data_IF_407426994678
#
_entry.id   IF_407426994678
#
_cell.length_a   1.000
_cell.length_b   1.000
_cell.length_c   1.000
_cell.angle_alpha   90.00
_cell.angle_beta   90.00
_cell.angle_gamma   90.00
#
_symmetry.space_group_name_H-M   'P 1'
#
loop_
_entity.id
_entity.type
_entity.pdbx_description
1 polymer ?
#
# COMPACT_ATOMS: atom_id res chain seq x y z
N UNK A 1 39.08 15.43 21.43
CA UNK A 1 38.10 17.16 21.17
C UNK A 1 38.21 16.65 19.92
N UNK A 2 37.03 16.66 19.01
CA UNK A 2 36.96 16.58 18.33
C UNK A 2 35.74 17.77 18.00
N UNK A 3 36.33 18.68 16.98
CA UNK A 3 35.74 20.08 16.95
C UNK A 3 34.42 19.68 15.84
N UNK A 4 33.64 20.06 16.50
CA UNK A 4 32.17 19.67 15.70
C UNK A 4 32.25 20.98 14.61
N UNK A 5 32.52 21.26 13.61
CA UNK A 5 32.24 22.02 12.36
C UNK A 5 30.81 22.80 13.14
N UNK A 6 30.66 23.54 13.56
CA UNK A 6 29.31 24.54 13.49
C UNK A 6 28.81 24.88 12.35
N UNK A 7 28.63 23.84 11.17
CA UNK A 7 27.96 24.25 10.50
C UNK A 7 25.84 24.43 11.04
N UNK A 8 25.74 24.86 10.90
CA UNK A 8 24.34 25.52 11.66
C UNK A 8 23.54 24.20 10.94
N UNK A 9 22.83 23.29 11.09
CA UNK A 9 21.38 22.57 10.20
C UNK A 9 20.69 23.67 9.17
N UNK A 10 21.22 23.63 8.28
CA UNK A 10 20.49 24.48 7.05
C UNK A 10 19.00 23.88 6.86
N UNK A 11 18.14 24.83 7.77
CA UNK A 11 16.69 24.57 7.26
C UNK A 11 15.97 25.53 8.50
N UNK A 12 16.08 26.69 7.32
CA UNK A 12 15.78 28.20 7.29
C UNK A 12 14.50 27.86 6.19
N UNK A 13 13.72 27.23 5.93
CA UNK A 13 12.47 27.11 5.01
C UNK A 13 11.91 26.75 5.30
N UNK A 14 10.80 27.80 6.18
CA UNK A 14 9.94 27.28 6.67
C UNK A 14 9.12 27.02 5.46
N UNK A 15 8.43 25.33 5.64
CA UNK A 15 7.49 24.89 4.63
C UNK A 15 5.73 25.44 4.91
N UNK A 16 5.58 26.34 3.80
CA UNK A 16 4.83 27.37 4.00
C UNK A 16 4.27 28.11 5.28
N UNK A 17 5.02 28.00 6.59
CA UNK A 17 5.07 29.32 7.40
C UNK A 17 3.73 28.57 8.34
N UNK A 18 4.00 27.00 8.38
CA UNK A 18 3.03 26.26 9.13
C UNK A 18 3.92 26.19 10.51
N UNK A 19 3.52 26.00 12.21
CA UNK A 19 4.82 25.90 12.97
C UNK A 19 4.45 24.65 12.85
N UNK A 20 5.59 23.90 13.71
CA UNK A 20 5.69 22.08 13.84
C UNK A 20 4.76 21.53 14.61
N UNK A 21 3.66 22.14 15.07
CA UNK A 21 2.51 21.22 15.82
C UNK A 21 1.63 21.21 14.78
N UNK A 22 1.38 22.54 13.77
CA UNK A 22 0.42 21.82 12.77
C UNK A 22 0.55 21.11 11.81
N UNK A 23 1.41 20.99 11.54
CA UNK A 23 2.28 20.02 10.82
C UNK A 23 2.17 18.54 11.14
N UNK A 24 2.21 18.34 12.58
CA UNK A 24 2.04 17.03 13.45
C UNK A 24 0.23 16.65 13.53
N UNK A 25 -0.46 17.67 13.22
CA UNK A 25 -1.50 17.62 13.64
C UNK A 25 -2.42 17.36 12.34
N UNK A 26 -1.89 18.30 11.14
CA UNK A 26 -2.56 18.19 10.18
C UNK A 26 -3.00 17.42 9.73
N UNK A 27 -4.91 16.83 9.18
CA UNK A 27 -5.51 16.33 8.88
C UNK A 27 -4.62 16.14 7.44
N UNK A 28 -5.10 14.89 6.61
CA UNK A 28 -4.59 14.48 5.13
C UNK A 28 -5.86 14.85 4.63
N UNK A 29 -5.82 16.04 3.53
CA UNK A 29 -6.67 16.01 2.03
C UNK A 29 -6.56 15.01 1.37
N UNK A 30 -8.12 15.03 1.00
CA UNK A 30 -8.12 13.90 -0.38
C UNK A 30 -7.25 14.81 -1.47
N UNK A 31 -6.84 13.25 -2.30
CA UNK A 31 -5.77 13.69 -3.75
C UNK A 31 -7.10 13.68 -4.51
N UNK A 32 -6.66 15.11 -5.68
CA UNK A 32 -7.23 15.20 -7.06
C UNK A 32 -7.08 13.62 -7.29
N UNK A 33 -8.10 13.76 -8.50
CA UNK A 33 -8.25 12.69 -9.21
C UNK A 33 -9.75 12.58 -10.09
N UNK A 34 -10.23 12.07 -10.72
CA UNK A 34 -11.19 12.00 -12.15
C UNK A 34 -12.31 11.91 -11.24
N UNK A 35 -13.40 12.64 -12.07
CA UNK A 35 -14.84 12.37 -11.78
C UNK A 35 -15.19 10.84 -12.01
N UNK A 36 -16.40 10.49 -11.40
CA UNK A 36 -17.28 9.67 -11.73
C UNK A 36 -17.23 9.34 -13.21
N UNK A 37 -17.38 8.06 -14.07
CA UNK A 37 -17.20 8.08 -15.31
C UNK A 37 -19.15 8.14 -15.46
N UNK A 38 -19.82 8.16 -16.78
CA UNK A 38 -21.33 7.85 -16.70
C UNK A 38 -21.52 6.45 -16.82
N UNK A 39 -20.73 5.68 -17.34
CA UNK A 39 -20.76 4.41 -17.23
C UNK A 39 -20.68 3.38 -15.82
N UNK A 40 -20.47 4.40 -15.02
CA UNK A 40 -20.29 3.79 -13.33
C UNK A 40 -21.86 4.28 -12.33
N UNK A 41 -22.51 3.33 -12.63
CA UNK A 41 -23.58 3.57 -11.79
C UNK A 41 -23.61 4.73 -10.28
N UNK A 42 -24.34 5.25 -10.38
CA UNK A 42 -24.05 6.22 -8.99
C UNK A 42 -24.41 5.77 -7.57
N UNK A 43 -25.32 4.50 -7.02
CA UNK A 43 -24.71 4.03 -6.23
C UNK A 43 -23.75 2.71 -6.03
N UNK A 44 -22.84 2.72 -6.80
CA UNK A 44 -21.47 2.05 -7.03
C UNK A 44 -21.03 1.68 -5.52
N UNK A 45 -21.12 2.39 -4.43
CA UNK A 45 -20.32 2.25 -3.48
C UNK A 45 -21.18 1.34 -2.55
N UNK A 46 -22.64 1.34 -2.66
CA UNK A 46 -23.56 0.42 -1.92
C UNK A 46 -23.88 -0.77 -2.92
N UNK A 47 -23.20 -1.07 -4.20
CA UNK A 47 -23.30 -2.26 -5.20
C UNK A 47 -22.30 -3.33 -4.34
N UNK A 48 -21.18 -2.55 -4.23
CA UNK A 48 -19.55 -3.69 -3.41
C UNK A 48 -19.68 -4.62 -2.74
N UNK A 49 -20.62 -4.32 -1.24
CA UNK A 49 -20.81 -5.01 -0.55
C UNK A 49 -21.81 -6.09 -0.91
N UNK A 50 -22.71 -5.80 -1.54
CA UNK A 50 -23.52 -6.86 -2.56
C UNK A 50 -23.00 -7.77 -3.53
N UNK A 51 -22.24 -7.41 -4.11
CA UNK A 51 -21.39 -7.71 -4.69
C UNK A 51 -20.58 -8.97 -4.37
N UNK A 52 -19.98 -8.56 -2.87
CA UNK A 52 -18.75 -9.20 -2.47
C UNK A 52 -19.84 -10.59 -1.57
N UNK A 53 -20.75 -9.99 -1.42
CA UNK A 53 -21.69 -11.30 -0.40
C UNK A 53 -22.17 -12.04 -1.60
N UNK A 54 -22.31 -11.96 -2.59
CA UNK A 54 -22.63 -12.50 -3.61
C UNK A 54 -21.57 -13.91 -4.26
N UNK A 55 -20.57 -13.10 -4.16
CA UNK A 55 -19.19 -13.99 -4.55
C UNK A 55 -18.94 -14.83 -3.34
N UNK A 56 -19.22 -14.20 -2.08
CA UNK A 56 -18.96 -14.69 -0.84
C UNK A 56 -19.51 -16.66 -0.43
N UNK A 57 -20.77 -16.93 -1.09
CA UNK A 57 -21.57 -17.76 -1.78
C UNK A 57 -21.04 -18.74 -2.92
N UNK A 58 -20.26 -18.30 -3.41
CA UNK A 58 -20.26 -18.91 -4.44
C UNK A 58 -18.87 -19.61 -4.21
N UNK A 59 -18.69 -20.74 -5.20
CA UNK A 59 -17.24 -20.99 -5.15
C UNK A 59 -16.62 -21.23 -6.56
N UNK A 60 -15.43 -21.06 -6.58
CA UNK A 60 -14.56 -21.69 -7.95
C UNK A 60 -14.34 -23.16 -8.59
N UNK A 61 -14.94 -22.94 -9.80
CA UNK A 61 -15.04 -24.54 -10.18
C UNK A 61 -13.67 -25.38 -10.35
N UNK A 62 -13.51 -26.22 -9.63
CA UNK A 62 -12.25 -26.52 -9.57
C UNK A 62 -11.31 -26.91 -11.35
N UNK A 63 -12.72 -27.59 -11.59
CA UNK A 63 -12.60 -28.47 -12.94
C UNK A 63 -12.00 -27.24 -14.19
N UNK A 64 -12.34 -25.93 -14.06
CA UNK A 64 -11.65 -24.93 -14.97
C UNK A 64 -10.81 -24.28 -14.74
N UNK A 65 -10.20 -24.47 -13.36
CA UNK A 65 -8.74 -23.93 -12.89
C UNK A 65 -7.88 -24.23 -13.66
N UNK A 66 -6.96 -23.53 -14.17
CA UNK A 66 -5.65 -23.79 -14.74
C UNK A 66 -4.27 -24.69 -14.03
N UNK A 67 -4.14 -25.79 -14.94
CA UNK A 67 -2.99 -26.20 -13.84
C UNK A 67 -1.47 -25.43 -13.86
N UNK A 68 -1.42 -24.50 -12.56
CA UNK A 68 -0.45 -23.49 -12.42
C UNK A 68 0.76 -23.63 -13.37
N UNK A 69 1.39 -22.83 -14.40
CA UNK A 69 2.15 -22.69 -15.15
C UNK A 69 3.20 -23.53 -15.07
N UNK A 70 3.42 -24.84 -14.95
CA UNK A 70 5.14 -24.94 -14.13
C UNK A 70 6.37 -24.61 -15.13
N UNK A 71 7.26 -23.50 -14.32
CA UNK A 71 7.93 -23.34 -15.55
C UNK A 71 8.82 -24.90 -16.29
N UNK A 72 8.68 -24.86 -17.31
CA UNK A 72 8.92 -25.93 -18.41
C UNK A 72 10.45 -26.76 -17.75
N UNK A 73 11.16 -27.43 -16.75
CA UNK A 73 12.15 -28.27 -16.23
C UNK A 73 12.70 -28.08 -17.54
N UNK A 74 14.19 -27.58 -17.47
CA UNK A 74 15.00 -27.82 -19.12
C UNK A 74 14.99 -29.38 -19.44
N UNK A 75 14.98 -30.08 -20.05
CA UNK A 75 15.09 -31.55 -19.89
C UNK A 75 16.40 -32.67 -19.90
N UNK A 76 16.44 -33.45 -19.03
CA UNK A 76 17.37 -34.07 -18.38
C UNK A 76 18.14 -34.50 -19.44
N UNK A 77 19.37 -34.49 -20.11
CA UNK A 77 19.75 -34.80 -21.19
C UNK A 77 19.72 -36.20 -21.09
N UNK A 78 19.45 -37.20 -22.01
CA UNK A 78 19.57 -38.38 -22.10
C UNK A 78 18.37 -39.40 -21.74
N UNK A 79 17.23 -39.11 -21.20
CA UNK A 79 15.78 -40.11 -21.00
C UNK A 79 15.09 -40.59 -22.41
N UNK A 80 14.73 -41.09 -22.75
CA UNK A 80 13.53 -41.16 -23.87
C UNK A 80 12.61 -40.93 -23.09
N UNK A 81 11.25 -40.65 -23.50
CA UNK A 81 9.91 -39.38 -23.24
C UNK A 81 8.89 -40.74 -22.98
N UNK A 82 9.04 -41.28 -21.55
CA UNK A 82 7.95 -42.20 -21.96
C UNK A 82 6.83 -41.80 -20.73
N UNK A 83 5.36 -42.37 -20.99
CA UNK A 83 4.02 -42.23 -20.66
C UNK A 83 4.25 -40.96 -20.30
N UNK A 84 2.69 -40.18 -20.78
CA UNK A 84 1.90 -38.89 -19.64
C UNK A 84 1.47 -39.34 -18.67
N UNK A 85 2.26 -38.64 -17.54
CA UNK A 85 2.40 -38.80 -15.84
C UNK A 85 0.60 -39.11 -15.83
N UNK A 86 -0.07 -39.60 -14.96
CA UNK A 86 -1.26 -39.96 -14.51
C UNK A 86 -1.66 -37.84 -13.88
N UNK A 87 -3.15 -37.72 -14.66
CA UNK A 87 -3.32 -36.25 -14.46
C UNK A 87 -3.55 -36.54 -12.81
N UNK A 88 -2.55 -35.16 -12.25
CA UNK A 88 -3.33 -35.43 -10.43
C UNK A 88 -4.58 -34.68 -10.38
N UNK A 89 -5.39 -35.42 -9.24
CA UNK A 89 -6.74 -34.59 -8.85
C UNK A 89 -6.63 -32.83 -8.65
N UNK A 90 -7.41 -31.69 -9.46
CA UNK A 90 -6.78 -31.25 -9.57
C UNK A 90 -7.64 -30.49 -7.72
N UNK A 91 -7.17 -29.51 -7.33
CA UNK A 91 -7.66 -28.83 -6.06
C UNK A 91 -7.70 -27.90 -5.85
N UNK A 92 -8.53 -26.95 -5.09
CA UNK A 92 -8.49 -25.33 -4.93
C UNK A 92 -7.57 -24.37 -4.97
N UNK A 93 -5.78 -25.14 -4.06
CA UNK A 93 -4.68 -24.59 -4.79
C UNK A 93 -4.61 -24.30 -6.57
N UNK A 94 -5.14 -24.88 -6.99
CA UNK A 94 -4.86 -25.01 -8.65
C UNK A 94 -5.05 -23.80 -9.22
N UNK A 95 -5.88 -23.71 -8.03
CA UNK A 95 -7.32 -21.74 -9.00
C UNK A 95 -6.25 -21.00 -8.33
N UNK A 96 -5.07 -20.97 -8.11
CA UNK A 96 -4.20 -19.68 -7.50
C UNK A 96 -3.98 -19.35 -9.07
N UNK A 97 -4.60 -17.97 -9.40
CA UNK A 97 -4.62 -17.06 -10.51
C UNK A 97 -5.69 -17.51 -11.27
N UNK A 98 -6.85 -17.95 -10.69
CA UNK A 98 -7.92 -17.88 -11.52
C UNK A 98 -9.11 -17.06 -10.37
N UNK A 99 -10.28 -16.45 -11.28
CA UNK A 99 -11.12 -16.06 -10.53
C UNK A 99 -12.18 -16.05 -11.26
N UNK A 100 -13.16 -15.31 -10.27
CA UNK A 100 -14.62 -15.46 -10.55
C UNK A 100 -15.10 -13.82 -10.44
N UNK A 101 -15.94 -12.79 -11.14
CA UNK A 101 -15.79 -11.68 -11.02
C UNK A 101 -17.59 -11.20 -10.57
N UNK A 102 -17.72 -10.43 -9.85
CA UNK A 102 -18.69 -9.56 -9.85
C UNK A 102 -19.15 -8.40 -10.42
N UNK A 103 -19.50 -7.85 -12.05
CA UNK A 103 -19.73 -6.81 -12.05
C UNK A 103 -20.68 -6.05 -12.59
N UNK A 104 -21.06 -5.01 -12.84
CA UNK A 104 -22.15 -4.06 -12.62
C UNK A 104 -22.07 -3.26 -14.25
N UNK A 105 -23.34 -2.94 -14.84
CA UNK A 105 -23.49 -1.91 -15.67
C UNK A 105 -23.69 -0.70 -15.11
N UNK A 106 -24.24 0.00 -15.76
CA UNK A 106 -24.85 1.75 -15.81
C UNK A 106 -25.99 2.08 -15.01
N UNK A 107 -26.86 0.57 -14.68
CA UNK A 107 -28.39 0.36 -14.34
C UNK A 107 -27.78 0.09 -12.44
N UNK A 108 -26.79 -0.42 -12.33
CA UNK A 108 -26.60 -1.00 -11.39
C UNK A 108 -26.88 -2.46 -10.99
N UNK A 109 -27.47 -3.62 -12.56
CA UNK A 109 -27.31 -4.98 -12.22
C UNK A 109 -25.97 -5.71 -12.12
N UNK A 110 -26.50 -6.47 -10.91
CA UNK A 110 -24.58 -7.39 -10.66
C UNK A 110 -25.01 -8.65 -11.19
N UNK A 111 -24.15 -8.70 -12.48
CA UNK A 111 -23.89 -10.12 -12.79
C UNK A 111 -22.79 -11.08 -12.17
N UNK A 112 -22.49 -11.91 -12.50
CA UNK A 112 -21.18 -13.16 -12.15
C UNK A 112 -20.54 -13.55 -13.44
N UNK A 113 -19.12 -13.27 -13.71
CA UNK A 113 -18.90 -13.67 -14.56
C UNK A 113 -17.51 -14.92 -13.98
N UNK A 114 -17.46 -16.01 -14.90
CA UNK A 114 -16.32 -16.63 -14.71
C UNK A 114 -15.36 -16.53 -15.54
N UNK A 115 -14.23 -16.09 -15.04
CA UNK A 115 -12.47 -15.72 -16.00
C UNK A 115 -11.37 -16.25 -15.05
N UNK A 116 -11.48 -17.86 -15.90
CA UNK A 116 -10.05 -18.88 -15.32
C UNK A 116 -8.72 -18.48 -16.39
N UNK A 117 -7.90 -18.26 -15.87
CA UNK A 117 -6.70 -17.59 -16.46
C UNK A 117 -5.91 -19.03 -17.51
N UNK A 118 -6.51 -19.75 -16.60
CA UNK A 118 -5.84 -21.43 -17.14
C UNK A 118 -6.16 -22.14 -18.59
N UNK A 119 -7.45 -21.20 -18.66
CA UNK A 119 -8.13 -21.68 -20.11
C UNK A 119 -8.87 -20.14 -20.74
N UNK A 120 -8.38 -20.15 -21.79
CA UNK A 120 -8.97 -18.91 -22.46
C UNK A 120 -10.25 -18.97 -23.11
N UNK A 121 -10.38 -20.58 -23.69
CA UNK A 121 -12.11 -20.64 -24.34
C UNK A 121 -12.55 -20.65 -22.53
N UNK A 122 -12.31 -20.60 -21.74
CA UNK A 122 -13.27 -20.17 -20.29
C UNK A 122 -13.98 -18.93 -19.94
N UNK A 123 -13.10 -18.24 -20.19
CA UNK A 123 -13.49 -16.79 -20.42
C UNK A 123 -14.37 -16.34 -21.27
N UNK A 124 -15.42 -15.14 -20.51
CA UNK A 124 -16.28 -14.91 -21.79
C UNK A 124 -15.68 -13.63 -22.64
N UNK A 125 -15.83 -13.65 -24.23
CA UNK A 125 -15.51 -12.70 -24.78
C UNK A 125 -15.04 -11.40 -24.49
N UNK A 126 -14.09 -10.74 -24.57
CA UNK A 126 -13.76 -9.72 -23.70
C UNK A 126 -13.19 -9.08 -22.29
N UNK A 127 -13.25 -10.35 -21.53
CA UNK A 127 -12.37 -10.48 -20.17
C UNK A 127 -11.02 -11.24 -20.44
N UNK A 128 -10.35 -10.45 -19.67
CA UNK A 128 -9.28 -11.04 -19.29
C UNK A 128 -8.61 -10.40 -17.89
N UNK A 129 -8.14 -10.88 -17.32
CA UNK A 129 -7.11 -10.61 -15.91
C UNK A 129 -6.23 -10.76 -16.29
N UNK A 130 -5.26 -9.85 -15.59
CA UNK A 130 -3.96 -10.00 -15.36
C UNK A 130 -3.36 -9.31 -13.67
N UNK A 131 -2.67 -9.77 -13.65
CA UNK A 131 -2.42 -9.54 -12.03
C UNK A 131 -1.56 -8.72 -12.65
N UNK A 132 -1.24 -7.92 -11.67
CA UNK A 132 0.54 -6.35 -11.82
C UNK A 132 1.22 -7.06 -11.59
N UNK A 133 2.32 -7.37 -12.29
CA UNK A 133 3.68 -7.59 -11.81
C UNK A 133 4.53 -6.70 -11.05
N UNK A 134 4.16 -6.19 -9.75
CA UNK A 134 5.06 -5.31 -9.40
C UNK A 134 6.80 -5.97 -9.25
N UNK A 135 7.93 -5.52 -9.57
CA UNK A 135 9.12 -5.90 -9.56
C UNK A 135 9.54 -5.99 -8.12
N UNK A 136 10.32 -7.61 -7.65
CA UNK A 136 10.13 -8.13 -6.01
C UNK A 136 9.22 -8.87 -5.61
N UNK A 137 8.21 -8.89 -6.62
CA UNK A 137 6.78 -9.69 -5.89
C UNK A 137 6.98 -10.82 -6.55
N UNK A 138 7.40 -12.32 -6.19
CA UNK A 138 7.61 -13.57 -6.90
C UNK A 138 5.95 -14.12 -7.08
N UNK A 139 5.70 -14.00 -8.32
CA UNK A 139 4.31 -14.25 -8.67
C UNK A 139 3.24 -13.62 -8.18
N UNK A 140 2.62 -13.07 -9.26
CA UNK A 140 1.94 -11.81 -8.83
C UNK A 140 -0.02 -12.81 -8.47
N UNK A 141 -0.17 -13.64 -8.14
CA UNK A 141 -1.55 -14.25 -8.02
C UNK A 141 -1.19 -14.59 -6.49
N UNK A 142 -2.77 -14.26 -6.19
CA UNK A 142 -2.81 -14.79 -4.67
C UNK A 142 -2.07 -14.21 -3.61
N UNK A 143 -1.97 -13.08 -4.01
CA UNK A 143 -1.89 -11.66 -2.58
C UNK A 143 -2.10 -10.46 -3.15
N UNK A 144 -3.32 -10.31 -2.61
CA UNK A 144 -3.80 -8.89 -2.96
C UNK A 144 -2.96 -7.80 -4.37
N UNK A 145 -2.80 -8.76 -5.54
CA UNK A 145 -2.23 -7.98 -6.34
C UNK A 145 -3.04 -6.75 -7.03
N UNK A 146 -2.88 -5.96 -7.08
CA UNK A 146 -3.42 -4.79 -8.23
C UNK A 146 -3.96 -5.66 -9.22
N UNK A 147 -5.29 -6.00 -9.79
CA UNK A 147 -5.57 -6.81 -10.86
C UNK A 147 -5.73 -5.81 -12.27
N UNK A 148 -5.18 -6.03 -13.32
CA UNK A 148 -5.93 -5.21 -14.66
C UNK A 148 -6.75 -5.79 -14.79
N UNK A 149 -8.21 -5.64 -14.69
CA UNK A 149 -8.99 -5.80 -15.52
C UNK A 149 -9.44 -5.84 -16.95
N UNK A 150 -9.49 -5.88 -18.07
CA UNK A 150 -10.13 -6.05 -18.78
C UNK A 150 -11.61 -6.38 -18.88
N UNK A 151 -12.30 -5.74 -19.69
CA UNK A 151 -13.96 -6.21 -19.57
C UNK A 151 -14.50 -5.35 -20.98
N UNK A 152 -15.64 -5.72 -21.29
CA UNK A 152 -16.76 -5.21 -22.26
C UNK A 152 -16.52 -3.99 -21.69
N UNK A 153 -17.00 -2.61 -22.48
CA UNK A 153 -17.36 -1.80 -22.29
C UNK A 153 -18.46 -1.10 -21.72
N UNK A 154 -18.77 -0.23 -21.20
CA UNK A 154 -19.58 0.00 -19.78
C UNK A 154 -20.15 -1.22 -18.80
N UNK A 155 -19.19 -1.95 -18.28
CA UNK A 155 -19.70 -2.51 -17.25
C UNK A 155 -18.06 -1.94 -16.37
N UNK A 156 -18.08 -2.60 -15.24
CA UNK A 156 -17.28 -2.13 -13.78
C UNK A 156 -17.58 -3.10 -13.14
N UNK A 157 -15.96 -3.72 -12.41
CA UNK A 157 -16.02 -5.01 -11.63
C UNK A 157 -15.61 -4.11 -10.25
N UNK A 158 -17.17 -5.06 -9.78
CA UNK A 158 -17.35 -4.76 -8.16
C UNK A 158 -16.51 -5.41 -7.13
N UNK A 159 -16.19 -7.01 -7.44
CA UNK A 159 -15.56 -7.75 -6.23
C UNK A 159 -14.83 -8.97 -7.60
N UNK A 160 -13.92 -9.59 -6.92
CA UNK A 160 -13.29 -11.07 -7.25
C UNK A 160 -13.67 -11.74 -6.13
N UNK A 161 -13.45 -12.93 -6.82
CA UNK A 161 -13.60 -14.36 -5.44
C UNK A 161 -12.18 -15.21 -6.53
N UNK A 162 -10.66 -15.27 -5.62
CA UNK A 162 -10.11 -16.25 -6.06
C UNK A 162 -9.03 -16.76 -4.85
N UNK A 163 -8.45 -17.75 -5.17
CA UNK A 163 -7.57 -18.16 -4.28
C UNK A 163 -6.28 -17.65 -4.17
N UNK A 164 -6.21 -16.87 -3.02
CA UNK A 164 -4.45 -16.68 -2.28
C UNK A 164 -3.49 -17.34 -1.65
N UNK A 165 -2.36 -17.33 -1.33
CA UNK A 165 -1.55 -17.64 -0.20
C UNK A 165 -1.63 -17.54 0.86
N UNK A 166 -1.67 -18.27 1.58
CA UNK A 166 -1.69 -18.53 3.51
C UNK A 166 -0.85 -19.23 4.40
N UNK A 167 0.16 -18.62 3.78
CA UNK A 167 1.28 -19.35 4.01
C UNK A 167 2.41 -19.93 3.12
N UNK A 168 3.66 -21.03 3.39
CA UNK A 168 4.40 -21.24 2.45
C UNK A 168 3.26 -22.34 1.74
N UNK A 169 2.70 -23.33 2.09
CA UNK A 169 1.99 -24.33 1.71
C UNK A 169 0.16 -24.25 1.64
N UNK A 170 -0.23 -23.57 2.27
CA UNK A 170 -1.51 -22.89 2.32
C UNK A 170 -2.18 -22.40 1.38
N UNK A 171 -3.22 -22.48 0.80
CA UNK A 171 -4.01 -21.37 0.17
C UNK A 171 -5.47 -21.38 0.81
N UNK A 172 -5.91 -19.95 0.83
CA UNK A 172 -7.77 -20.03 0.75
C UNK A 172 -8.18 -19.36 0.02
N UNK A 173 -9.90 -19.25 -0.41
CA UNK A 173 -10.07 -18.15 -0.83
C UNK A 173 -10.41 -17.16 -0.10
N UNK A 174 -9.92 -15.79 -0.91
CA UNK A 174 -10.34 -14.72 -1.13
C UNK A 174 -11.34 -13.98 -1.98
N UNK A 175 -12.20 -12.73 -0.94
CA UNK A 175 -13.07 -11.92 -1.74
C UNK A 175 -12.60 -10.93 -1.66
N UNK A 176 -12.34 -9.57 -2.31
CA UNK A 176 -12.13 -8.46 -2.44
C UNK A 176 -12.81 -7.84 -3.64
N UNK A 177 -12.50 -6.40 -3.59
CA UNK A 177 -13.06 -5.69 -4.61
C UNK A 177 -11.43 -4.91 -4.96
N UNK A 178 -11.26 -5.22 -6.16
CA UNK A 178 -9.33 -4.81 -6.82
C UNK A 178 -9.60 -3.47 -7.24
N UNK A 179 -8.70 -2.37 -7.57
CA UNK A 179 -8.59 -1.63 -8.09
C UNK A 179 -9.17 -1.09 -9.08
N UNK A 180 -9.74 -0.59 -9.98
CA UNK A 180 -9.90 -0.44 -11.48
C UNK A 180 -10.55 1.12 -11.57
N UNK A 181 -10.18 1.77 -12.64
CA UNK A 181 -10.13 2.64 -13.15
C UNK A 181 -11.86 3.23 -13.20
N UNK A 182 -13.02 2.90 -13.26
CA UNK A 182 -14.08 3.11 -13.17
C UNK A 182 -14.42 2.75 -11.50
N UNK A 183 -14.09 2.40 -10.83
CA UNK A 183 -13.72 2.51 -9.01
C UNK A 183 -13.23 3.97 -8.53
N UNK A 184 -12.31 4.20 -9.34
CA UNK A 184 -11.78 5.98 -8.95
C UNK A 184 -12.61 6.62 -8.78
N UNK A 185 -13.87 6.54 -8.24
CA UNK A 185 -14.78 7.76 -8.09
C UNK A 185 -14.52 8.66 -6.64
N UNK A 186 -14.79 9.72 -6.76
CA UNK A 186 -14.64 10.72 -5.44
C UNK A 186 -14.89 9.68 -3.96
N UNK A 187 -16.51 9.20 -4.03
CA UNK A 187 -16.93 8.98 -2.69
C UNK A 187 -16.31 7.76 -2.15
N UNK A 188 -15.57 6.84 -3.14
CA UNK A 188 -14.27 5.58 -2.70
C UNK A 188 -13.21 6.10 -2.16
N UNK A 189 -12.72 6.85 -3.01
CA UNK A 189 -11.53 7.80 -2.39
C UNK A 189 -11.91 8.29 -1.21
N UNK A 190 -12.67 9.33 -0.62
CA UNK A 190 -13.01 10.06 0.59
C UNK A 190 -13.73 8.72 1.52
N UNK A 191 -13.59 7.56 1.21
CA UNK A 191 -14.30 6.67 2.07
C UNK A 191 -13.15 5.83 2.50
N UNK A 192 -12.03 5.65 1.47
CA UNK A 192 -10.86 5.01 1.91
C UNK A 192 -9.91 5.76 2.78
N UNK A 193 -9.94 7.39 2.58
CA UNK A 193 -9.15 8.26 2.93
C UNK A 193 -9.84 8.42 5.03
N UNK A 194 -11.28 8.46 5.15
CA UNK A 194 -11.78 8.05 6.19
C UNK A 194 -11.32 7.11 7.07
N UNK A 195 -11.24 5.99 6.60
CA UNK A 195 -11.13 4.58 6.85
C UNK A 195 -9.82 4.48 7.40
N UNK A 196 -8.78 5.12 6.36
CA UNK A 196 -7.45 4.73 7.25
C UNK A 196 -7.27 5.86 8.02
N UNK A 197 -7.38 7.01 7.86
CA UNK A 197 -7.32 8.43 9.11
C UNK A 197 -7.81 8.14 10.28
N UNK A 198 -8.93 7.44 9.94
CA UNK A 198 -10.05 7.05 11.32
C UNK A 198 -8.93 5.50 11.99
N UNK A 199 -8.70 5.04 11.38
CA UNK A 199 -7.51 3.83 11.68
C UNK A 199 -6.49 4.22 12.41
N UNK A 200 -5.66 5.03 11.82
CA UNK A 200 -4.45 5.89 12.57
C UNK A 200 -4.74 5.93 14.07
N UNK A 201 -6.05 7.22 14.24
CA UNK A 201 -6.40 8.17 15.00
C UNK A 201 -6.68 7.02 16.00
N UNK A 202 -7.16 6.21 15.96
CA UNK A 202 -7.86 5.09 16.70
C UNK A 202 -6.70 4.00 17.24
N UNK A 203 -6.17 3.80 16.35
CA UNK A 203 -4.03 3.36 16.91
C UNK A 203 -3.66 3.95 17.65
N UNK A 204 -3.38 5.25 17.81
CA UNK A 204 -2.62 6.68 18.29
C UNK A 204 -3.70 6.42 19.70
N UNK A 205 -4.90 6.73 19.97
CA UNK A 205 -6.00 7.00 20.61
C UNK A 205 -5.48 5.66 22.01
N UNK A 206 -5.53 4.59 21.53
CA UNK A 206 -5.30 3.07 22.48
C UNK A 206 -3.64 3.24 22.44
N UNK A 207 -2.86 3.58 22.21
CA UNK A 207 -1.42 3.50 22.57
C UNK A 207 -1.73 4.55 23.73
N UNK A 208 -2.02 5.63 23.67
CA UNK A 208 -2.32 6.65 24.52
C UNK A 208 -2.78 6.51 26.07
N UNK A 209 -3.90 5.65 25.72
CA UNK A 209 -4.84 5.64 26.48
C UNK A 209 -3.70 3.88 27.70
N UNK A 210 -3.36 3.06 26.89
CA UNK A 210 -2.34 2.15 27.00
C UNK A 210 -0.93 2.66 28.06
N UNK A 211 -0.65 4.41 28.20
CA UNK A 211 0.01 4.99 28.07
C UNK A 211 1.80 4.70 28.07
N UNK A 212 1.80 4.19 26.68
CA UNK A 212 2.85 3.59 26.17
C UNK A 212 3.98 4.28 25.90
N UNK A 213 5.23 3.92 26.50
CA UNK A 213 6.30 5.17 27.07
C UNK A 213 7.28 4.83 25.84
N UNK A 214 7.95 6.27 25.06
CA UNK A 214 8.79 5.99 23.99
C UNK A 214 9.77 5.21 25.14
N UNK A 215 10.32 4.37 24.23
CA UNK A 215 11.76 4.07 24.80
C UNK A 215 12.99 4.40 24.56
N UNK A 216 12.99 5.73 23.89
CA UNK A 216 14.00 6.67 23.47
C UNK A 216 13.89 8.04 23.91
N UNK A 217 12.89 9.26 23.88
CA UNK A 217 12.45 10.01 24.43
C UNK A 217 11.80 9.97 26.52
N UNK A 218 12.38 10.23 26.58
CA UNK A 218 12.16 9.84 28.44
C UNK A 218 11.12 10.69 28.78
N UNK A 219 9.89 10.27 29.50
CA UNK A 219 8.97 10.92 29.92
C UNK A 219 7.86 11.30 29.25
N UNK A 220 8.20 11.01 28.01
CA UNK A 220 7.10 11.35 26.77
C UNK A 220 6.05 10.00 26.12
N UNK A 221 5.00 9.71 25.93
CA UNK A 221 4.27 8.60 25.13
C UNK A 221 4.69 8.63 23.40
N UNK A 222 4.95 7.14 23.13
CA UNK A 222 5.24 6.93 21.49
C UNK A 222 4.34 8.18 20.79
N UNK A 223 3.20 8.48 21.50
CA UNK A 223 2.21 9.18 20.60
C UNK A 223 2.37 11.05 20.28
N UNK A 224 3.43 10.94 21.50
CA UNK A 224 3.87 12.33 21.78
C UNK A 224 4.73 12.18 20.39
N UNK A 225 5.99 11.58 20.87
CA UNK A 225 7.13 11.51 19.57
C UNK A 225 6.48 11.44 18.58
N UNK A 226 5.70 10.49 17.96
CA UNK A 226 5.66 9.95 16.19
C UNK A 226 4.57 10.79 15.65
N UNK A 227 5.01 11.43 14.60
CA UNK A 227 3.33 12.21 13.95
C UNK A 227 2.55 11.33 13.70
N UNK A 228 1.18 11.24 13.55
CA UNK A 228 0.40 10.53 12.42
C UNK A 228 0.10 10.51 11.36
N UNK A 229 1.07 11.96 10.69
CA UNK A 229 1.03 11.83 9.62
C UNK A 229 1.65 10.95 8.97
N UNK A 230 2.72 10.41 9.90
CA UNK A 230 4.15 9.08 9.13
C UNK A 230 3.44 8.22 9.06
N UNK A 231 2.62 8.24 10.04
CA UNK A 231 2.13 6.90 10.06
C UNK A 231 0.83 6.23 9.19
N UNK A 232 0.34 7.69 9.02
CA UNK A 232 -0.65 7.48 7.66
C UNK A 232 -0.35 7.02 6.30
N UNK A 233 1.34 8.09 5.91
CA UNK A 233 1.78 7.56 4.82
C UNK A 233 2.17 5.90 4.88
N UNK A 234 2.86 5.55 5.63
CA UNK A 234 3.63 4.46 6.18
C UNK A 234 2.44 3.48 5.23
N UNK A 235 1.20 3.78 5.76
CA UNK A 235 -0.05 2.29 5.23
C UNK A 235 -0.40 3.31 3.81
N UNK A 236 -0.02 3.88 3.04
CA UNK A 236 -0.24 4.58 1.80
C UNK A 236 0.73 3.67 0.88
N UNK A 237 2.00 4.45 1.04
CA UNK A 237 3.21 4.12 0.39
C UNK A 237 3.86 2.68 0.85
N UNK A 238 3.57 1.48 1.51
CA UNK A 238 3.67 0.17 1.41
C UNK A 238 2.91 0.14 0.26
N UNK A 239 2.05 0.53 0.04
CA UNK A 239 0.46 -0.44 -0.82
C UNK A 239 0.59 0.43 -2.08
N UNK A 240 1.58 1.09 -2.46
CA UNK A 240 2.05 1.68 -3.94
C UNK A 240 2.13 0.40 -5.02
N UNK A 241 1.56 0.01 -5.67
CA UNK A 241 2.07 -0.71 -7.30
C UNK A 241 3.36 -0.78 -7.94
N UNK A 242 3.76 0.74 -8.10
CA UNK A 242 4.34 1.39 -9.56
C UNK A 242 5.18 2.28 -9.16
N UNK A 243 6.14 1.63 -8.66
CA UNK A 243 8.11 2.58 -8.57
C UNK A 243 7.90 3.53 -9.34
N UNK A 244 7.96 3.34 -10.63
CA UNK A 244 8.39 4.26 -11.95
C UNK A 244 7.51 5.70 -12.07
N UNK A 245 5.93 5.55 -11.08
CA UNK A 245 5.80 6.59 -10.85
C UNK A 245 5.93 7.58 -10.30
N UNK A 246 6.80 7.41 -9.17
CA UNK A 246 7.46 8.21 -8.40
C UNK A 246 8.95 8.27 -9.10
N UNK A 247 9.33 7.56 -10.09
CA UNK A 247 10.52 8.13 -10.24
C UNK A 247 10.85 9.40 -11.25
N UNK A 248 11.93 9.92 -12.04
CA UNK A 248 12.91 11.32 -12.50
C UNK A 248 11.50 11.46 -13.44
N UNK A 249 11.07 10.60 -13.97
CA UNK A 249 10.28 11.35 -14.91
C UNK A 249 8.73 11.10 -15.07
N UNK A 250 8.31 10.66 -13.59
CA UNK A 250 6.90 10.17 -13.27
C UNK A 250 5.92 11.26 -13.74
N UNK A 251 4.52 11.45 -14.23
CA UNK A 251 3.92 12.37 -14.09
C UNK A 251 3.22 12.75 -12.55
N UNK A 252 2.55 14.12 -12.31
CA UNK A 252 1.75 13.78 -10.74
C UNK A 252 0.93 12.87 -11.14
N UNK A 253 -0.19 12.81 -12.35
CA UNK A 253 -1.24 11.85 -12.72
C UNK A 253 -0.78 10.61 -12.62
N UNK A 254 0.30 9.96 -13.20
CA UNK A 254 0.62 8.23 -12.59
C UNK A 254 0.71 8.41 -11.08
N UNK A 255 1.07 9.58 -10.41
CA UNK A 255 1.64 9.05 -8.89
C UNK A 255 -0.14 9.55 -8.19
N UNK A 256 -0.82 10.00 -8.50
CA UNK A 256 -1.85 10.40 -8.35
C UNK A 256 -2.66 9.11 -8.39
N UNK A 257 -2.91 8.43 -9.39
CA UNK A 257 -3.07 7.01 -9.92
C UNK A 257 -2.58 6.16 -8.81
N UNK A 258 -2.10 6.19 -8.56
CA UNK A 258 -1.30 4.64 -7.90
C UNK A 258 -2.19 5.54 -6.35
N UNK A 259 -1.79 6.52 -5.52
CA UNK A 259 -2.32 6.90 -4.31
C UNK A 259 -3.54 6.77 -4.22
N UNK A 260 -4.79 7.42 -5.25
CA UNK A 260 -6.00 7.00 -5.36
C UNK A 260 -6.28 5.54 -5.67
N UNK A 261 -5.61 4.73 -5.90
CA UNK A 261 -5.77 3.01 -6.30
C UNK A 261 -5.56 2.34 -4.51
N UNK A 262 -4.76 3.09 -3.65
CA UNK A 262 -4.71 2.42 -2.48
C UNK A 262 -5.90 3.08 -1.38
N UNK A 263 -6.51 4.68 -2.05
CA UNK A 263 -7.71 4.89 -1.01
C UNK A 263 -8.47 4.05 -1.52
N UNK A 264 -9.27 3.71 -2.83
CA UNK A 264 -10.03 2.96 -3.49
C UNK A 264 -10.03 1.46 -3.11
N UNK A 265 -8.99 1.06 -2.86
CA UNK A 265 -8.80 -0.17 -1.67
C UNK A 265 -9.29 -0.48 -0.67
N UNK A 266 -8.87 0.97 0.09
CA UNK A 266 -9.25 0.91 1.67
C UNK A 266 -10.52 1.03 1.71
N UNK A 267 -11.43 2.34 0.96
CA UNK A 267 -12.71 2.63 0.66
C UNK A 267 -13.98 1.19 0.32
N UNK A 268 -13.17 0.49 -0.29
CA UNK A 268 -14.08 -0.49 -0.90
C UNK A 268 -14.03 -1.70 -0.35
N UNK A 269 -12.99 -1.78 0.52
CA UNK A 269 -12.78 -3.14 1.68
C UNK A 269 -12.55 -2.59 2.55
N UNK A 270 -12.63 -1.66 3.42
CA UNK A 270 -12.15 -1.39 5.04
C UNK A 270 -11.24 -2.18 5.57
N UNK A 271 -11.49 -2.93 6.46
CA UNK A 271 -10.48 -3.96 7.76
C UNK A 271 -10.04 -4.86 6.92
N UNK A 272 -10.93 -5.39 5.50
CA UNK A 272 -9.93 -6.28 4.78
C UNK A 272 -8.99 -6.08 3.34
N UNK A 273 -8.98 -4.51 3.76
CA UNK A 273 -7.64 -4.15 2.35
C UNK A 273 -6.53 -4.89 2.89
N UNK A 274 -5.93 -5.33 1.80
CA UNK A 274 -4.78 -5.89 2.26
C UNK A 274 -4.55 -6.80 3.25
N UNK A 275 -5.17 -7.42 3.70
CA UNK A 275 -4.97 -8.59 4.69
C UNK A 275 -4.59 -9.94 3.74
N UNK A 276 -4.50 -9.83 2.18
CA UNK A 276 -4.31 -10.86 1.06
C UNK A 276 -2.41 -10.39 1.14
N UNK A 277 -2.05 -9.23 1.48
CA UNK A 277 -0.84 -9.13 0.39
C UNK A 277 0.37 -9.80 1.33
N UNK A 278 1.34 -10.40 1.04
CA UNK A 278 2.33 -11.00 1.52
C UNK A 278 3.52 -10.97 0.66
N UNK A 279 4.42 -10.44 1.21
CA UNK A 279 5.83 -10.24 0.24
C UNK A 279 6.57 -10.94 0.41
N UNK A 280 7.68 -11.51 -0.47
CA UNK A 280 8.60 -12.51 -0.77
C UNK A 280 9.25 -12.52 1.11
N UNK A 281 9.60 -11.53 1.59
CA UNK A 281 9.68 -11.68 3.02
C UNK A 281 8.95 -11.96 4.15
N UNK A 282 7.34 -12.31 3.43
CA UNK A 282 6.50 -12.55 4.04
C UNK A 282 6.37 -12.23 5.34
N UNK A 283 6.36 -10.11 4.60
CA UNK A 283 5.97 -9.32 4.99
C UNK A 283 4.01 -8.94 5.19
N UNK A 284 3.77 -8.32 6.03
CA UNK A 284 1.93 -8.81 6.00
C UNK A 284 0.94 -7.29 6.50
N UNK A 285 -0.08 -7.12 5.80
CA UNK A 285 -0.93 -6.37 6.51
C UNK A 285 -0.55 -5.08 5.82
N UNK A 286 -1.44 -3.74 6.24
CA UNK A 286 -1.12 -2.45 5.66
C UNK A 286 -0.30 -2.34 5.35
N UNK A 287 0.59 -2.13 6.38
CA UNK A 287 1.97 -1.73 6.57
C UNK A 287 3.37 -2.70 6.75
N UNK A 288 2.95 -3.86 6.09
CA UNK A 288 3.97 -4.52 5.74
C UNK A 288 4.90 -5.54 6.88
N UNK A 289 4.70 -5.54 7.43
CA UNK A 289 5.45 -6.13 9.02
C UNK A 289 5.88 -7.40 8.82
N UNK A 290 7.39 -7.81 9.04
CA UNK A 290 7.76 -8.85 8.83
C UNK A 290 7.47 -10.03 10.46
N UNK A 291 7.40 -11.39 10.37
CA UNK A 291 7.40 -11.57 11.82
C UNK A 291 8.91 -11.95 12.67
N UNK A 292 9.72 -11.44 12.66
CA UNK A 292 10.64 -11.00 13.42
C UNK A 292 10.83 -9.67 13.80
N UNK A 293 10.62 -8.50 12.84
CA UNK A 293 10.00 -7.60 13.40
C UNK A 293 9.21 -7.08 14.96
N UNK A 294 7.50 -7.87 14.01
CA UNK A 294 6.45 -7.58 14.41
C UNK A 294 6.69 -8.71 16.09
N UNK A 295 7.77 -9.69 15.94
CA UNK A 295 7.99 -10.47 17.45
C UNK A 295 8.43 -9.36 18.12
N UNK A 296 9.84 -8.43 17.86
CA UNK A 296 10.62 -7.39 18.86
C UNK A 296 9.75 -6.90 19.05
N UNK A 297 9.01 -6.28 18.45
CA UNK A 297 8.46 -4.93 18.33
C UNK A 297 7.38 -5.09 19.78
N UNK A 298 6.58 -6.46 19.78
CA UNK A 298 5.53 -7.26 21.09
C UNK A 298 6.63 -7.29 22.61
N UNK A 299 7.53 -7.24 22.34
CA UNK A 299 8.67 -7.94 23.29
C UNK A 299 9.29 -6.60 24.08
N UNK A 300 9.38 -5.69 23.45
CA UNK A 300 10.16 -4.52 23.54
C UNK A 300 9.02 -3.65 24.19
N UNK A 301 7.61 -3.16 23.58
CA UNK A 301 6.73 -2.67 24.23
C UNK A 301 5.49 -3.31 24.79
N UNK A 302 5.88 -4.24 25.25
CA UNK A 302 4.37 -5.06 26.37
C UNK A 302 3.19 -4.38 26.32
N UNK A 303 3.19 -2.86 27.19
CA UNK A 303 1.78 -2.08 27.01
C UNK A 303 1.38 -1.34 25.39
N UNK A 304 1.71 -1.76 24.49
CA UNK A 304 1.18 -1.81 23.08
C UNK A 304 0.03 -2.96 23.13
N UNK A 305 0.43 -3.85 23.72
CA UNK A 305 -0.95 -5.13 23.31
C UNK A 305 -1.21 -5.46 22.29
N UNK A 306 -0.08 -5.63 21.83
CA UNK A 306 0.35 -6.48 20.55
C UNK A 306 -0.42 -7.71 20.41
N UNK A 307 -0.82 -8.58 19.75
CA UNK A 307 -1.32 -9.74 19.73
C UNK A 307 -0.07 -10.93 18.96
N UNK A 308 0.21 -11.62 20.02
CA UNK A 308 1.00 -12.77 19.84
C UNK A 308 0.73 -13.51 18.32
N UNK A 309 -0.37 -13.89 17.94
CA UNK A 309 -0.24 -14.24 16.80
C UNK A 309 -0.24 -13.59 15.35
N UNK A 310 0.83 -13.63 14.90
CA UNK A 310 1.32 -12.42 13.48
C UNK A 310 0.26 -12.32 12.39
N UNK A 311 -0.25 -13.68 12.36
CA UNK A 311 -1.31 -13.03 11.15
C UNK A 311 -2.74 -12.75 11.26
N UNK A 312 -3.40 -12.63 12.36
CA UNK A 312 -4.13 -12.18 13.12
C UNK A 312 -3.75 -10.99 13.10
N UNK A 313 -2.63 -10.34 14.31
CA UNK A 313 -2.44 -8.98 14.26
C UNK A 313 -1.69 -7.85 13.31
N UNK A 314 -1.42 -8.77 11.88
CA UNK A 314 -1.31 -7.80 10.69
C UNK A 314 -2.32 -7.64 10.12
N UNK A 315 -3.33 -8.39 10.29
CA UNK A 315 -4.91 -8.48 9.28
C UNK A 315 -5.47 -7.50 10.37
N UNK A 316 -5.29 -6.87 11.76
CA UNK A 316 -5.62 -6.08 12.25
C UNK A 316 -5.68 -4.82 12.10
N UNK A 317 -5.76 -4.16 11.18
CA UNK A 317 -5.11 -2.88 11.50
C UNK A 317 -5.00 -1.81 11.84
N UNK A 318 -5.99 -1.76 13.02
CA UNK A 318 -5.78 -0.97 14.31
C UNK A 318 -4.30 -1.52 15.47
N UNK A 319 -4.11 -3.11 15.43
CA UNK A 319 -3.25 -3.49 15.35
C UNK A 319 -1.62 -2.78 14.58
N UNK A 320 -2.10 -2.99 13.50
CA UNK A 320 -0.90 -2.82 12.46
C UNK A 320 -0.50 -1.02 12.73
N UNK A 321 -1.66 -0.58 13.13
CA UNK A 321 -1.23 1.48 13.07
C UNK A 321 -0.46 1.34 14.34
N UNK A 322 -0.59 0.48 15.62
CA UNK A 322 0.01 0.61 17.19
C UNK A 322 1.38 -0.15 16.59
N UNK A 323 1.75 -1.16 15.71
CA UNK A 323 2.65 -1.51 15.69
C UNK A 323 3.81 -0.76 14.94
N UNK A 324 3.26 -0.13 14.22
CA UNK A 324 3.58 1.35 13.27
C UNK A 324 4.23 1.86 14.06
N UNK A 325 3.72 2.88 14.96
CA UNK A 325 4.42 3.58 15.90
C UNK A 325 5.23 3.50 16.67
N UNK A 326 5.43 2.12 17.18
CA UNK A 326 6.28 1.87 17.73
C UNK A 326 7.51 1.32 16.89
N UNK A 327 6.87 1.25 15.98
CA UNK A 327 8.34 0.55 14.94
C UNK A 327 8.93 1.84 14.64
N UNK A 328 8.56 2.81 14.83
CA UNK A 328 8.79 4.17 14.13
C UNK A 328 10.04 4.92 15.45
N UNK A 329 9.31 4.61 16.33
CA UNK A 329 10.13 5.12 17.85
C UNK A 329 11.39 4.67 17.91
N UNK A 330 11.22 2.87 17.32
CA UNK A 330 12.60 2.19 16.98
C UNK A 330 13.81 2.59 16.11
N UNK A 331 12.98 3.81 15.59
CA UNK A 331 14.11 4.42 14.42
C UNK A 331 15.30 5.30 15.38
N UNK A 332 14.64 5.65 16.45
CA UNK A 332 15.26 6.65 17.69
C UNK A 332 16.87 5.83 18.10
N UNK A 333 16.81 4.86 17.65
CA UNK A 333 17.98 3.88 18.61
C UNK A 333 19.08 4.29 18.37
N UNK A 334 19.23 4.17 17.18
CA UNK A 334 21.20 4.48 16.88
C UNK A 334 21.14 6.34 16.85
N UNK A 335 20.49 7.38 17.19
CA UNK A 335 20.30 8.42 17.13
C UNK A 335 21.23 8.92 18.37
N UNK A 336 21.64 9.63 18.38
CA UNK A 336 22.27 10.49 19.32
C UNK A 336 20.97 11.77 19.83
N UNK A 337 21.96 11.93 21.05
CA UNK A 337 20.39 12.49 21.93
C UNK A 337 20.27 14.21 21.21
N UNK A 338 20.73 14.63 20.92
CA UNK A 338 20.95 15.80 20.10
C UNK A 338 19.95 15.80 18.93
N UNK A 339 20.65 14.71 18.15
CA UNK A 339 19.57 14.41 17.05
C UNK A 339 18.30 13.60 17.21
N UNK A 340 18.12 13.03 18.76
CA UNK A 340 16.31 12.88 18.99
C UNK A 340 15.48 13.85 19.33
N UNK A 341 16.63 15.26 19.98
CA UNK A 341 15.77 16.53 20.01
C UNK A 341 15.32 17.63 19.20
N UNK A 342 16.54 18.10 18.21
CA UNK A 342 16.48 18.36 17.04
C UNK A 342 15.92 17.79 15.85
N UNK A 343 15.70 16.83 15.54
CA UNK A 343 15.21 16.05 14.23
C UNK A 343 13.71 16.44 13.77
N UNK A 344 12.89 16.24 15.42
CA UNK A 344 11.30 16.48 15.04
C UNK A 344 11.20 18.14 14.91
N UNK A 345 11.80 18.61 15.16
CA UNK A 345 11.65 20.58 14.59
C UNK A 345 11.69 20.35 13.42
N UNK A 346 12.23 19.58 12.18
CA UNK A 346 12.62 19.81 10.88
C UNK A 346 11.22 18.33 10.49
N UNK A 347 10.13 18.66 10.71
CA UNK A 347 8.86 17.51 10.17
C UNK A 347 8.84 16.54 9.02
N UNK A 348 9.56 17.34 7.90
CA UNK A 348 9.40 16.57 6.25
C UNK A 348 10.96 15.76 6.68
N UNK A 349 12.23 16.34 7.23
CA UNK A 349 13.38 15.93 7.15
C UNK A 349 12.81 14.10 8.30
N UNK A 350 12.42 14.61 9.42
CA UNK A 350 11.98 13.44 10.54
C UNK A 350 10.97 12.53 9.68
N UNK A 351 9.87 13.12 8.84
CA UNK A 351 9.02 11.38 8.71
C UNK A 351 9.91 11.12 7.32
N UNK A 352 11.16 11.64 6.46
CA UNK A 352 11.74 11.27 5.73
C UNK A 352 12.79 9.95 6.55
N UNK A 353 13.50 10.27 7.83
CA UNK A 353 14.22 9.62 8.06
C UNK A 353 13.92 8.33 8.94
N UNK A 354 12.75 8.63 9.45
CA UNK A 354 11.52 7.46 10.18
C UNK A 354 10.97 6.03 9.35
N UNK A 355 10.76 6.86 7.42
CA UNK A 355 10.86 6.54 6.51
C UNK A 355 11.59 5.24 6.28
N UNK A 356 13.00 6.44 5.97
CA UNK A 356 14.55 5.34 5.51
C UNK A 356 14.77 4.29 6.55
N UNK A 357 14.34 4.49 7.83
CA UNK A 357 14.49 3.58 8.82
C UNK A 357 13.61 2.36 8.87
N UNK A 358 12.78 2.75 8.58
CA UNK A 358 11.23 1.60 8.30
C UNK A 358 11.78 0.63 7.22
N UNK A 359 11.90 1.38 6.31
CA UNK A 359 12.01 0.19 4.65
C UNK A 359 13.72 -0.06 4.57
N UNK A 360 14.93 0.57 4.95
CA UNK A 360 16.20 0.39 4.72
C UNK A 360 16.92 -0.20 5.67
N UNK A 361 16.56 0.06 6.97
CA UNK A 361 17.23 -0.46 8.24
C UNK A 361 17.46 1.39 8.39
N UNK A 362 17.42 1.13 9.67
CA UNK A 362 17.75 2.53 10.57
C UNK A 362 19.62 2.86 11.07
N UNK A 363 20.23 2.25 10.78
CA UNK A 363 21.86 2.72 10.50
C UNK A 363 21.92 3.28 9.06
N UNK A 364 20.98 2.95 8.00
CA UNK A 364 21.43 3.51 6.80
C UNK A 364 21.05 5.40 6.87
N UNK A 365 19.47 5.45 7.87
CA UNK A 365 19.03 6.50 8.18
C UNK A 365 19.85 7.27 8.95
N UNK A 366 20.33 6.89 10.01
CA UNK A 366 21.64 7.57 10.84
C UNK A 366 22.66 7.89 9.89
N UNK A 367 23.76 6.81 9.58
CA UNK A 367 24.80 7.04 8.13
C UNK A 367 24.27 8.31 7.22
N UNK A 368 23.40 8.47 6.88
CA UNK A 368 22.66 9.54 5.82
C UNK A 368 22.95 10.81 6.27
N UNK A 369 22.09 10.53 8.05
CA UNK A 369 22.04 12.32 8.76
C UNK A 369 23.68 12.95 8.85
N UNK A 370 24.00 11.67 8.98
CA UNK A 370 25.38 12.65 9.02
C UNK A 370 26.63 12.83 7.70
N UNK A 371 26.31 12.20 6.60
CA UNK A 371 26.66 12.19 5.80
C UNK A 371 26.22 13.39 4.63
N UNK A 372 24.95 13.46 4.11
CA UNK A 372 24.00 13.88 3.42
C UNK A 372 23.72 15.26 4.04
N UNK A 373 23.66 16.07 3.15
CA UNK A 373 22.90 17.23 3.19
C UNK A 373 21.31 17.51 3.23
N UNK A 374 20.57 18.14 3.87
CA UNK A 374 18.90 18.41 3.84
C UNK A 374 18.85 18.08 2.52
N UNK A 375 19.51 18.85 1.23
CA UNK A 375 19.05 18.74 0.03
C UNK A 375 18.68 17.73 -0.82
N UNK A 376 19.86 16.42 -0.03
CA UNK A 376 20.28 15.36 -0.90
C UNK A 376 19.32 14.24 -0.02
N UNK A 377 18.64 14.26 1.76
CA UNK A 377 17.31 13.77 1.39
C UNK A 377 16.23 14.44 1.25
N UNK A 378 16.14 15.46 0.38
CA UNK A 378 14.85 16.22 0.27
C UNK A 378 14.69 15.66 -1.00
N UNK A 379 15.88 15.75 -1.90
CA UNK A 379 15.90 15.59 -3.55
C UNK A 379 15.68 13.65 -3.38
N UNK A 380 15.76 13.24 -2.12
CA UNK A 380 16.01 11.33 -2.24
C UNK A 380 17.81 11.30 -2.99
N UNK A 381 18.42 12.23 -3.05
CA UNK A 381 19.88 11.55 -3.98
C UNK A 381 20.92 10.83 -2.99
N UNK A 382 21.15 11.10 -1.56
CA UNK A 382 21.59 10.99 -0.68
C UNK A 382 22.35 9.62 -1.16
N UNK A 383 23.89 9.74 -1.34
CA UNK A 383 24.21 8.55 -1.72
C UNK A 383 25.21 7.23 -1.01
N UNK A 384 24.69 7.67 0.48
CA UNK A 384 24.85 6.44 1.58
C UNK A 384 23.20 5.60 1.68
N UNK A 385 22.45 5.92 0.70
CA UNK A 385 21.04 4.97 1.30
C UNK A 385 21.14 4.20 0.07
N UNK A 386 19.97 3.21 0.31
CA UNK A 386 20.34 2.09 -0.38
C UNK A 386 19.37 2.51 -1.58
N UNK A 387 19.54 2.02 -2.62
CA UNK A 387 18.58 2.22 -3.84
C UNK A 387 17.08 2.56 -3.64
N UNK A 388 17.00 1.04 -3.03
CA UNK A 388 15.59 0.85 -2.87
C UNK A 388 14.47 2.10 -1.75
N UNK A 389 15.61 2.04 -0.93
CA UNK A 389 15.46 3.28 0.51
C UNK A 389 15.10 4.57 -0.13
N UNK A 390 16.27 4.82 -1.29
CA UNK A 390 15.69 6.16 -2.06
C UNK A 390 14.12 6.07 -2.91
N UNK A 391 14.11 5.06 -3.40
CA UNK A 391 12.48 4.98 -4.32
C UNK A 391 11.69 4.94 -2.97
N UNK A 392 11.66 4.87 -1.98
CA UNK A 392 10.70 5.00 -0.74
C UNK A 392 11.10 6.47 -0.36
N UNK A 393 11.65 6.95 -0.17
CA UNK A 393 11.53 8.75 -0.05
C UNK A 393 10.99 8.90 -0.90
N UNK A 394 11.63 8.83 -2.35
CA UNK A 394 10.52 9.77 -3.29
C UNK A 394 9.34 9.06 -3.73
N UNK A 395 8.63 8.33 -2.95
CA UNK A 395 6.97 8.00 -2.46
C UNK A 395 6.69 8.61 -1.52
N UNK A 396 7.17 8.64 -0.08
CA UNK A 396 7.19 9.38 0.77
C UNK A 396 6.87 11.07 0.74
N UNK A 397 7.67 11.70 -0.17
CA UNK A 397 7.78 12.57 -0.62
C UNK A 397 6.95 13.47 -1.17
N UNK A 398 6.13 12.65 -2.34
CA UNK A 398 5.33 13.16 -3.29
C UNK A 398 3.84 12.78 -2.49
N UNK A 399 3.90 11.23 -1.92
CA UNK A 399 2.43 11.61 -1.29
C UNK A 399 2.61 12.55 -0.24
N UNK A 400 3.12 12.74 0.25
CA UNK A 400 3.02 13.62 1.47
C UNK A 400 2.66 14.90 0.89
N UNK A 401 3.23 15.41 -0.30
CA UNK A 401 3.01 16.63 -1.22
C UNK A 401 1.26 16.62 -1.51
N UNK A 402 0.84 15.85 -1.81
CA UNK A 402 -0.29 15.11 -2.05
C UNK A 402 -1.40 15.19 -0.91
N UNK A 403 -1.41 15.15 -0.02
CA UNK A 403 -1.75 15.19 0.89
C UNK A 403 -2.05 15.78 2.30
N UNK A 404 -0.70 16.69 1.84
CA UNK A 404 -0.62 17.84 3.26
C UNK A 404 -0.53 18.94 2.59
N UNK A 405 0.29 19.39 1.21
CA UNK A 405 0.34 20.68 0.71
C UNK A 405 -0.35 21.38 0.01
N UNK A 406 -1.45 22.01 0.20
CA UNK A 406 -2.15 22.86 -0.14
C UNK A 406 -1.64 23.61 -1.82
N UNK A 407 -0.68 24.03 -1.72
CA UNK A 407 -0.54 24.75 -2.76
C UNK A 407 0.38 23.41 -4.06
N UNK A 408 0.77 22.19 -3.77
CA UNK A 408 0.38 21.25 -4.77
C UNK A 408 -0.67 20.83 -5.27
N UNK A 409 -1.70 20.72 -4.02
CA UNK A 409 -2.99 20.19 -4.89
C UNK A 409 -3.62 21.47 -6.00
N UNK A 410 -3.50 22.38 -5.15
CA UNK A 410 -4.28 23.54 -6.74
C UNK A 410 -3.37 23.57 -7.49
N UNK A 411 -1.60 23.95 -7.51
CA UNK A 411 -1.56 23.47 -9.28
C UNK A 411 -1.96 22.32 -9.81
N UNK A 412 -1.73 20.93 -9.23
CA UNK A 412 -2.48 19.88 -10.27
C UNK A 412 -3.56 20.03 -10.31
N UNK A 413 -4.42 20.60 -9.73
CA UNK A 413 -5.83 20.75 -9.71
C UNK A 413 -5.83 21.69 -11.18
N UNK A 414 -5.18 22.36 -11.66
CA UNK A 414 -5.10 23.54 -12.55
C UNK A 414 -4.63 22.71 -13.87
N UNK A 415 -3.37 22.18 -13.62
CA UNK A 415 -2.98 21.55 -14.81
C UNK A 415 -3.74 20.04 -15.36
N UNK A 416 -4.55 19.73 -14.60
CA UNK A 416 -5.43 18.24 -14.28
C UNK A 416 -6.85 18.93 -15.88
N UNK A 417 -7.27 20.21 -15.15
CA UNK A 417 -7.99 20.73 -15.64
C UNK A 417 -7.97 21.48 -17.43
N UNK A 418 -6.80 22.02 -17.06
CA UNK A 418 -6.69 22.54 -18.47
C UNK A 418 -6.06 21.58 -19.59
N UNK A 419 -5.50 20.21 -19.22
CA UNK A 419 -5.28 19.31 -20.05
C UNK A 419 -6.82 18.46 -21.06
N UNK A 420 -7.84 18.31 -19.84
CA UNK A 420 -8.81 17.94 -20.24
C UNK A 420 -9.81 18.69 -21.30
N UNK A 421 -9.70 20.33 -20.89
CA UNK A 421 -10.04 21.36 -22.20
C UNK A 421 -9.48 20.83 -23.58
N UNK A 422 -8.01 20.73 -23.68
CA UNK A 422 -7.69 20.23 -24.92
C UNK A 422 -8.15 19.28 -25.51
N UNK A 423 -8.46 18.14 -24.68
CA UNK A 423 -8.58 16.78 -25.31
C UNK A 423 -9.81 16.65 -25.91
N UNK A 424 -10.73 17.49 -25.13
CA UNK A 424 -12.56 17.50 -25.32
C UNK A 424 -12.63 18.66 -27.12
N UNK A 425 -11.27 19.44 -27.10
CA UNK A 425 -10.83 20.51 -28.26
C UNK A 425 -10.69 19.70 -29.47
N UNK A 426 -9.92 17.95 -29.42
CA UNK A 426 -9.22 17.81 -30.27
C UNK A 426 -9.86 16.54 -30.96
N UNK A 427 -11.41 16.26 -29.93
CA UNK A 427 -11.97 15.25 -31.08
C UNK A 427 -13.79 15.89 -31.91
#
# INVERSE_FOLDING_TARGET
>A
MVVVREEEPPVTGSEDGLEAEEVRTAEPMLPPGPDRLTTVPANVVDLIPKAQALLADDTLEVKFCGATPKAAKPPAKGKAADKTPPEKPKTEATCLCDYKLAVTDAKGAITLVDAYQGQEESSPPGYSIRAQITPGYERACGSNPTLAVSHPPGQTVLAVRTVVKDGKRTTRQAVFTPFTDELNVPELRQKGLDYWWGTVKAGRDQLAANKVPSEFRKGELVTDVIPDRHVFLLGIIENIGTLSAFGDNGSDEARLREINAVLVMYGANGSNAFNWRVSSANARGPVQFTPTIYESLRKQYPAAEIPKDFVTGTSDHRVSVRAAYIHSDEEFRPLQADWRTALPEHPLLFGLYLASGYNGNVRWANKGLHACTAAEWYGATCSTMKGETIWYQRKYIATDAMFFLRKVRARIVEELSSSAEDDAKTE
#
